data_IF_282304013193
#
_entry.id   IF_282304013193
#
_cell.length_a   1.000
_cell.length_b   1.000
_cell.length_c   1.000
_cell.angle_alpha   90.00
_cell.angle_beta   90.00
_cell.angle_gamma   90.00
#
_symmetry.space_group_name_H-M   'P 1'
#
loop_
_entity.id
_entity.type
_entity.pdbx_description
1 polymer ?
#
# COMPACT_ATOMS: atom_id res chain seq x y z
N UNK A 1 -10.89 9.01 -5.73
CA UNK A 1 -10.93 8.07 -7.31
C UNK A 1 -9.78 6.90 -6.51
N UNK A 2 -9.70 6.43 -5.55
CA UNK A 2 -9.73 5.11 -4.48
C UNK A 2 -11.06 4.56 -4.00
N UNK A 3 -12.00 5.32 -3.51
CA UNK A 3 -13.11 4.45 -3.51
C UNK A 3 -14.19 3.73 -4.96
N UNK A 4 -13.62 4.62 -5.98
CA UNK A 4 -14.13 3.97 -6.95
C UNK A 4 -12.96 2.55 -7.41
N UNK A 5 -11.78 3.12 -7.39
CA UNK A 5 -10.95 1.24 -7.75
C UNK A 5 -11.39 0.42 -6.49
N UNK A 6 -11.52 0.81 -5.25
CA UNK A 6 -11.63 0.07 -4.20
C UNK A 6 -12.70 -0.63 -4.60
N UNK A 7 -13.85 -0.41 -4.76
CA UNK A 7 -14.87 -1.12 -5.20
C UNK A 7 -15.27 -1.86 -6.50
N UNK A 8 -14.47 -1.60 -7.57
CA UNK A 8 -14.38 -2.10 -8.68
C UNK A 8 -13.15 -3.49 -8.75
N UNK A 9 -12.34 -3.83 -7.71
CA UNK A 9 -11.66 -4.93 -7.09
C UNK A 9 -12.26 -5.51 -5.98
N UNK A 10 -13.45 -5.20 -5.65
CA UNK A 10 -14.34 -5.72 -4.70
C UNK A 10 -13.64 -6.20 -3.44
N UNK A 11 -13.09 -4.72 -3.17
CA UNK A 11 -12.32 -4.84 -1.38
C UNK A 11 -13.36 -3.58 -0.38
N UNK A 12 -13.93 -2.90 -1.08
CA UNK A 12 -14.95 -2.09 -0.19
C UNK A 12 -16.18 -2.84 0.07
N UNK A 13 -16.29 -2.49 1.14
CA UNK A 13 -17.98 -2.81 1.67
C UNK A 13 -18.57 -1.23 1.37
N UNK A 14 -20.73 -2.15 1.44
CA UNK A 14 -21.52 -1.15 1.35
C UNK A 14 -21.21 -0.11 1.75
N UNK A 15 -20.38 -0.65 3.22
CA UNK A 15 -20.58 0.87 4.44
C UNK A 15 -19.40 1.74 4.13
N UNK A 16 -18.75 1.32 3.03
CA UNK A 16 -17.26 2.22 2.78
C UNK A 16 -16.22 1.84 3.77
N UNK A 17 -16.60 0.67 4.48
CA UNK A 17 -15.13 0.24 5.70
C UNK A 17 -14.59 -1.03 4.11
N UNK A 18 -13.21 -1.46 4.79
CA UNK A 18 -12.11 -2.11 3.54
C UNK A 18 -12.64 -3.66 4.25
N UNK A 19 -12.90 -4.67 3.27
CA UNK A 19 -13.07 -5.98 3.09
C UNK A 19 -11.92 -6.28 3.24
N UNK A 20 -11.41 -6.59 4.29
CA UNK A 20 -9.64 -7.10 4.54
C UNK A 20 -9.37 -8.42 4.01
N UNK A 21 -10.45 -9.41 3.72
CA UNK A 21 -10.14 -10.84 2.94
C UNK A 21 -10.04 -11.27 1.78
N UNK A 22 -10.78 -9.86 0.81
CA UNK A 22 -11.05 -9.66 -0.33
C UNK A 22 -9.82 -8.82 -0.80
N UNK A 23 -9.50 -7.93 -0.19
CA UNK A 23 -8.65 -7.52 -0.07
C UNK A 23 -6.92 -8.03 -0.36
N UNK A 24 -6.46 -8.99 0.58
CA UNK A 24 -5.49 -10.05 1.08
C UNK A 24 -5.85 -10.53 -0.56
N UNK A 25 -7.02 -11.10 -1.08
CA UNK A 25 -6.87 -11.94 -1.98
C UNK A 25 -6.42 -11.41 -3.73
N UNK A 26 -6.90 -9.65 -3.25
CA UNK A 26 -6.26 -8.99 -4.80
C UNK A 26 -5.14 -8.67 -4.86
N UNK A 27 -4.52 -8.57 -3.00
CA UNK A 27 -2.98 -8.39 -3.39
C UNK A 27 -2.25 -9.49 -3.54
N UNK A 28 -2.13 -10.67 -3.37
CA UNK A 28 -1.63 -11.90 -3.90
C UNK A 28 -2.34 -11.89 -5.58
N UNK A 29 -3.14 -11.84 -5.85
CA UNK A 29 -3.10 -11.85 -6.94
C UNK A 29 -2.17 -10.66 -7.89
N UNK A 30 -2.55 -9.37 -7.44
CA UNK A 30 -1.57 -8.36 -8.35
C UNK A 30 0.04 -8.43 -8.10
N UNK A 31 0.33 -9.22 -6.80
CA UNK A 31 1.93 -9.33 -6.32
C UNK A 31 2.15 -10.43 -6.66
N UNK A 32 1.73 -11.47 -7.24
CA UNK A 32 1.62 -13.00 -7.19
C UNK A 32 3.02 -13.38 -7.12
N UNK A 33 3.89 -12.86 -7.98
CA UNK A 33 5.44 -12.94 -8.53
C UNK A 33 6.44 -12.70 -7.27
N UNK A 34 5.98 -11.53 -5.98
CA UNK A 34 6.54 -11.59 -5.39
C UNK A 34 6.41 -11.66 -4.04
N UNK A 35 5.56 -12.48 -3.59
CA UNK A 35 5.63 -12.96 -2.52
C UNK A 35 6.32 -12.40 -0.68
N UNK A 36 7.48 -11.91 -0.99
CA UNK A 36 7.93 -11.24 0.33
C UNK A 36 7.29 -9.65 0.35
N UNK A 37 6.71 -9.06 -0.97
CA UNK A 37 5.79 -8.10 -0.78
C UNK A 37 4.59 -8.00 -0.37
N UNK A 38 3.90 -8.95 -0.94
CA UNK A 38 2.80 -9.27 -0.56
C UNK A 38 2.24 -10.03 1.29
N UNK A 39 3.45 -10.90 1.45
CA UNK A 39 3.95 -10.81 2.94
C UNK A 39 4.02 -9.35 3.87
N UNK A 40 4.77 -8.70 3.60
CA UNK A 40 4.85 -6.88 3.76
C UNK A 40 3.97 -6.38 3.98
N UNK A 41 2.63 -6.19 3.14
CA UNK A 41 1.65 -5.72 2.64
C UNK A 41 0.99 -6.05 3.76
N UNK A 42 0.72 -7.66 3.53
CA UNK A 42 -0.13 -8.15 4.67
C UNK A 42 0.16 -7.84 5.86
N UNK A 43 1.39 -8.09 6.14
CA UNK A 43 1.45 -8.00 7.84
C UNK A 43 1.71 -6.34 8.72
N UNK A 44 1.82 -5.43 7.48
CA UNK A 44 2.14 -3.64 8.21
C UNK A 44 0.96 -2.73 7.71
N UNK A 45 -0.12 -3.50 6.85
CA UNK A 45 -0.97 -2.53 6.02
C UNK A 45 -2.50 -2.63 6.14
N UNK A 46 -2.64 -4.64 6.23
CA UNK A 46 -4.05 -5.32 6.26
C UNK A 46 -4.17 -5.40 7.83
N UNK A 47 -3.03 -6.06 7.89
CA UNK A 47 -3.17 -6.53 9.92
C UNK A 47 -2.55 -5.38 10.85
N UNK A 48 -1.79 -4.46 10.39
CA UNK A 48 -1.03 -3.18 10.68
C UNK A 48 -2.18 -1.85 11.45
N UNK A 49 -1.45 -1.37 11.67
CA UNK A 49 -2.15 0.17 12.20
C UNK A 49 -1.54 1.21 10.83
N UNK A 50 -2.35 1.81 10.94
CA UNK A 50 -2.69 2.25 9.41
C UNK A 50 -2.34 3.91 9.88
N UNK A 51 -2.26 4.82 11.04
CA UNK A 51 -2.09 5.54 11.41
C UNK A 51 -1.06 6.08 11.48
N UNK A 52 0.34 5.54 10.93
CA UNK A 52 1.39 5.66 10.64
C UNK A 52 1.81 5.82 9.37
N UNK A 53 0.61 6.27 8.68
CA UNK A 53 0.87 5.99 7.01
C UNK A 53 -0.15 7.48 6.85
N UNK A 54 -1.03 8.27 7.08
CA UNK A 54 -1.13 9.35 7.01
C UNK A 54 -1.82 10.14 8.21
N UNK A 55 -2.15 11.72 8.18
CA UNK A 55 -2.57 12.38 9.40
C UNK A 55 -3.82 11.49 9.60
N UNK A 56 -4.14 11.45 10.98
CA UNK A 56 -5.51 10.92 11.61
C UNK A 56 -6.36 11.17 11.33
N UNK A 57 -6.85 12.69 10.69
CA UNK A 57 -8.35 12.89 10.14
C UNK A 57 -8.22 12.19 8.54
N UNK A 58 -7.20 11.21 8.33
CA UNK A 58 -7.67 11.17 6.89
C UNK A 58 -8.72 9.62 6.93
N UNK A 59 -9.34 8.94 5.77
CA UNK A 59 -9.84 8.25 6.00
C UNK A 59 -8.85 6.87 5.57
N UNK A 60 -9.29 5.58 6.36
CA UNK A 60 -8.58 4.76 6.26
C UNK A 60 -8.54 3.90 4.71
N UNK A 61 -9.26 3.83 3.99
CA UNK A 61 -8.68 3.52 2.59
C UNK A 61 -7.40 4.84 2.24
N UNK A 62 -7.28 5.44 2.44
CA UNK A 62 -6.49 6.56 2.28
C UNK A 62 -5.15 5.89 2.69
N UNK A 63 -5.01 6.10 3.91
CA UNK A 63 -4.13 5.35 4.57
C UNK A 63 -3.81 4.27 4.49
N UNK A 64 -4.23 3.55 3.97
CA UNK A 64 -3.95 2.19 3.27
C UNK A 64 -3.26 2.10 1.85
N UNK A 65 -3.79 3.09 1.34
CA UNK A 65 -3.19 2.78 0.08
C UNK A 65 -1.89 3.63 0.32
N UNK A 66 -1.38 4.75 1.01
CA UNK A 66 -0.08 5.05 1.14
C UNK A 66 0.98 4.02 1.56
N UNK A 67 0.43 3.34 2.72
CA UNK A 67 0.88 2.11 3.59
C UNK A 67 1.27 1.13 2.52
N UNK A 68 0.62 0.56 1.50
CA UNK A 68 0.76 -0.35 0.53
C UNK A 68 1.66 0.17 -1.02
N UNK A 69 1.73 1.54 -1.03
CA UNK A 69 2.69 2.13 -2.12
C UNK A 69 4.03 2.25 -1.26
N UNK A 70 4.20 2.40 -0.36
CA UNK A 70 5.71 2.24 0.70
C UNK A 70 6.30 1.16 0.80
N UNK A 71 5.14 0.15 0.93
CA UNK A 71 5.73 -1.49 0.87
C UNK A 71 6.48 -1.58 -0.51
N UNK A 72 5.24 -1.00 -1.64
CA UNK A 72 5.71 -1.30 -3.08
C UNK A 72 7.02 -0.55 -3.96
N UNK A 73 6.94 0.75 -2.98
CA UNK A 73 8.27 1.71 -3.57
C UNK A 73 9.16 0.74 -2.90
N UNK A 74 9.52 0.73 -1.27
CA UNK A 74 10.52 0.42 -0.88
C UNK A 74 10.97 -1.32 -0.31
N UNK A 75 10.17 -2.18 -1.87
CA UNK A 75 10.75 -3.25 -2.42
C UNK A 75 10.90 -3.10 -3.36
N UNK A 76 10.83 -1.99 -4.48
CA UNK A 76 11.45 -2.00 -5.64
C UNK A 76 12.97 -2.55 -5.76
N UNK A 77 13.28 -3.53 -6.57
CA UNK A 77 14.52 -4.21 -6.80
C UNK A 77 15.58 -3.21 -7.54
N UNK A 78 15.04 -2.33 -8.54
CA UNK A 78 15.77 -1.78 -8.96
C UNK A 78 15.34 -0.11 -9.22
N UNK A 79 16.00 0.81 -8.78
CA UNK A 79 15.76 2.20 -8.60
C UNK A 79 16.91 3.07 -9.94
N UNK A 80 15.98 3.77 -10.66
CA UNK A 80 16.59 4.73 -11.43
C UNK A 80 17.52 5.88 -10.95
N UNK A 81 18.44 5.44 -10.50
CA UNK A 81 19.27 6.58 -9.93
C UNK A 81 20.32 8.05 -10.62
N UNK A 82 19.85 7.13 -11.63
CA UNK A 82 19.87 8.34 -13.09
C UNK A 82 19.38 9.25 -12.63
N UNK A 83 18.00 9.65 -12.30
CA UNK A 83 16.83 10.29 -12.27
C UNK A 83 16.78 10.99 -10.97
N UNK A 84 16.65 12.51 -11.16
CA UNK A 84 17.07 12.93 -10.14
C UNK A 84 15.33 12.33 -9.01
N UNK A 85 14.43 12.33 -10.05
CA UNK A 85 12.83 12.36 -9.28
C UNK A 85 12.73 11.12 -8.29
N UNK A 86 13.48 9.67 -9.16
CA UNK A 86 13.23 8.46 -8.60
C UNK A 86 14.54 8.45 -7.36
N UNK A 87 15.72 9.26 -7.36
CA UNK A 87 16.46 9.15 -6.02
C UNK A 87 15.95 9.75 -5.19
N UNK A 88 14.97 10.61 -5.35
CA UNK A 88 14.64 11.71 -4.20
C UNK A 88 13.35 10.27 -3.14
N UNK A 89 12.47 10.08 -4.84
CA UNK A 89 11.54 9.64 -3.53
C UNK A 89 11.83 8.43 -2.95
N UNK A 90 12.81 7.25 -3.66
CA UNK A 90 13.81 6.59 -2.51
C UNK A 90 14.31 6.66 -1.51
N UNK A 91 15.13 7.99 -1.16
CA UNK A 91 15.31 8.71 0.00
C UNK A 91 13.97 8.89 1.15
N UNK A 92 12.97 9.56 0.38
CA UNK A 92 11.80 9.29 1.06
C UNK A 92 11.19 8.22 1.63
N UNK A 93 10.86 7.21 0.54
CA UNK A 93 10.82 5.70 1.01
C UNK A 93 11.48 5.62 2.23
N UNK A 94 12.44 5.48 2.14
CA UNK A 94 13.41 4.87 3.32
C UNK A 94 13.40 5.27 4.92
N UNK A 95 13.01 6.60 4.65
CA UNK A 95 12.80 7.30 5.68
C UNK A 95 11.23 7.20 6.19
N UNK A 96 10.06 6.52 5.67
CA UNK A 96 8.95 6.66 5.60
C UNK A 96 8.58 4.93 5.88
N UNK A 97 9.94 4.38 5.60
CA UNK A 97 9.92 2.47 6.08
C UNK A 97 9.70 2.53 8.00
N UNK A 98 8.49 3.09 8.57
CA UNK A 98 8.03 2.46 9.59
C UNK A 98 7.87 0.85 9.86
#
# INVERSE_FOLDING_TARGET
MEICVADKKGYLNDDGTINKDALKGSIEKDFADNPTLVGKITKKCIDGDLDNYAPQDFCDLHKLKHCILLQVFGSCPEWDEENADCSEIKDLVEKCQV
#
